data_IF_475734090804
#
_entry.id   IF_475734090804
#
_cell.length_a   1.000
_cell.length_b   1.000
_cell.length_c   1.000
_cell.angle_alpha   90.00
_cell.angle_beta   90.00
_cell.angle_gamma   90.00
#
_symmetry.space_group_name_H-M   'P 1'
#
loop_
_entity.id
_entity.type
_entity.pdbx_description
1 polymer ?
#
# COMPACT_ATOMS: atom_id res chain seq x y z
N UNK A 1 -18.43 -10.12 -5.15
CA UNK A 1 -17.51 -10.53 -5.79
C UNK A 1 -17.03 -11.45 -4.70
N UNK A 2 -16.29 -12.95 -4.58
CA UNK A 2 -15.73 -13.47 -3.49
C UNK A 2 -14.97 -13.09 -2.94
N UNK A 3 -14.56 -12.74 -1.49
CA UNK A 3 -13.33 -12.68 -0.70
C UNK A 3 -12.14 -13.03 -1.46
N UNK A 4 -11.92 -14.20 -2.29
CA UNK A 4 -11.37 -15.02 -2.66
C UNK A 4 -10.21 -14.23 -3.51
N UNK A 5 -9.87 -13.07 -4.50
CA UNK A 5 -9.28 -12.68 -4.64
C UNK A 5 -7.96 -11.51 -3.47
N UNK A 6 -8.96 -11.04 -2.77
CA UNK A 6 -7.94 -10.47 -1.71
C UNK A 6 -6.74 -10.95 -1.12
N UNK A 7 -7.52 -12.29 -1.03
CA UNK A 7 -6.29 -13.08 -0.42
C UNK A 7 -5.56 -13.73 -1.39
N UNK A 8 -5.94 -14.16 -3.09
CA UNK A 8 -5.42 -14.54 -3.78
C UNK A 8 -4.20 -13.34 -3.84
N UNK A 9 -4.37 -11.94 -4.05
CA UNK A 9 -3.68 -11.40 -4.53
C UNK A 9 -2.42 -10.72 -3.31
N UNK A 10 -2.99 -11.44 -2.34
CA UNK A 10 -2.00 -11.33 -0.91
C UNK A 10 -0.83 -12.17 -0.71
N UNK A 11 -1.20 -13.47 -1.73
CA UNK A 11 -0.95 -14.65 -1.63
C UNK A 11 0.52 -14.83 -3.01
N UNK A 12 0.21 -13.95 -4.14
CA UNK A 12 0.64 -13.90 -5.58
C UNK A 12 1.66 -12.78 -4.97
N UNK A 13 1.63 -11.64 -3.98
CA UNK A 13 2.55 -10.69 -3.96
C UNK A 13 3.87 -10.68 -3.03
N UNK A 14 3.67 -11.98 -2.69
CA UNK A 14 5.09 -12.87 -2.29
C UNK A 14 5.57 -13.10 -3.69
N UNK A 15 6.51 -12.35 -4.24
CA UNK A 15 7.31 -12.49 -5.16
C UNK A 15 8.44 -13.15 -4.63
N UNK A 16 8.36 -13.96 -5.88
CA UNK A 16 9.56 -15.12 -5.91
C UNK A 16 11.06 -13.81 -6.08
N UNK A 17 11.78 -14.21 -5.22
CA UNK A 17 12.76 -13.20 -5.38
C UNK A 17 14.21 -14.07 -6.14
N UNK A 18 14.75 -13.19 -6.26
CA UNK A 18 16.39 -13.83 -7.21
C UNK A 18 17.30 -14.66 -6.25
N UNK A 19 17.49 -14.58 -5.26
CA UNK A 19 17.98 -15.63 -4.20
C UNK A 19 17.30 -16.66 -3.20
N UNK A 20 15.88 -17.01 -4.34
CA UNK A 20 15.23 -18.06 -3.28
C UNK A 20 15.63 -19.36 -4.41
N UNK A 21 16.47 -20.11 -3.50
CA UNK A 21 17.32 -21.42 -4.02
C UNK A 21 16.18 -22.63 -4.38
N UNK A 22 14.76 -22.37 -3.95
CA UNK A 22 14.47 -23.18 -3.49
C UNK A 22 12.04 -23.46 -4.43
N UNK A 23 12.22 -22.15 -5.50
CA UNK A 23 11.33 -21.91 -6.20
C UNK A 23 10.93 -22.83 -7.58
N UNK A 24 10.05 -23.61 -7.60
CA UNK A 24 9.59 -24.35 -8.88
C UNK A 24 9.87 -23.53 -10.02
N UNK A 25 10.51 -24.46 -10.96
CA UNK A 25 10.40 -23.35 -12.65
C UNK A 25 9.26 -23.17 -12.76
N UNK A 26 9.69 -21.86 -13.52
CA UNK A 26 7.92 -20.91 -14.23
C UNK A 26 7.10 -20.45 -12.58
N UNK A 27 7.57 -20.74 -11.69
CA UNK A 27 6.65 -20.48 -10.77
C UNK A 27 6.63 -18.60 -10.16
N UNK A 28 8.17 -17.89 -10.45
CA UNK A 28 8.11 -16.57 -10.52
C UNK A 28 7.13 -15.82 -11.43
N UNK A 29 7.22 -16.34 -12.76
CA UNK A 29 6.33 -15.94 -13.80
C UNK A 29 4.97 -15.67 -13.57
N UNK A 30 4.52 -17.12 -12.93
CA UNK A 30 3.41 -17.81 -12.70
C UNK A 30 2.50 -16.66 -11.53
N UNK A 31 3.35 -16.84 -10.38
CA UNK A 31 2.79 -15.38 -9.53
C UNK A 31 2.48 -14.13 -9.87
N UNK A 32 3.60 -13.70 -10.70
CA UNK A 32 3.87 -12.16 -11.63
C UNK A 32 2.92 -12.10 -12.02
N UNK A 33 2.45 -12.81 -13.30
CA UNK A 33 1.45 -12.67 -14.26
C UNK A 33 -0.05 -12.42 -13.72
N UNK A 34 -0.55 -13.38 -12.49
CA UNK A 34 -1.55 -13.67 -11.78
C UNK A 34 -1.93 -12.46 -10.95
N UNK A 35 -0.45 -11.99 -10.54
CA UNK A 35 -0.73 -10.40 -9.59
C UNK A 35 -1.25 -9.60 -10.34
N UNK A 36 -0.74 -9.23 -11.80
CA UNK A 36 -0.47 -8.53 -12.39
C UNK A 36 -2.44 -8.66 -12.79
N UNK A 37 -2.76 -9.26 -13.27
CA UNK A 37 -4.14 -9.93 -13.54
C UNK A 37 -5.15 -9.34 -12.93
N UNK A 38 -4.93 -9.97 -11.70
CA UNK A 38 -5.72 -9.68 -10.21
C UNK A 38 -5.51 -7.82 -10.04
N UNK A 39 -4.49 -7.50 -9.78
CA UNK A 39 -4.54 -6.08 -9.58
C UNK A 39 -5.12 -5.03 -10.74
N UNK A 40 -5.15 -5.63 -12.08
CA UNK A 40 -5.65 -4.63 -13.26
C UNK A 40 -7.31 -5.11 -13.15
N UNK A 41 -7.86 -6.45 -12.20
CA UNK A 41 -8.99 -6.61 -11.94
C UNK A 41 -9.74 -5.56 -11.36
N UNK A 42 -9.30 -4.78 -10.41
CA UNK A 42 -9.51 -4.67 -8.99
C UNK A 42 -10.32 -3.20 -10.04
N UNK A 43 -11.85 -2.65 -10.04
CA UNK A 43 -12.42 -1.60 -10.27
C UNK A 43 -12.79 -0.19 -9.50
N UNK A 44 -12.11 -0.02 -8.62
CA UNK A 44 -12.02 1.15 -7.56
C UNK A 44 -13.57 0.63 -6.90
N UNK A 45 -14.39 -0.50 -7.10
CA UNK A 45 -16.07 -0.69 -6.34
C UNK A 45 -15.64 -1.45 -5.04
N UNK A 46 -14.35 -2.08 -4.87
CA UNK A 46 -14.05 -3.45 -4.11
C UNK A 46 -14.14 -2.44 -2.10
N UNK A 47 -14.09 -1.34 -2.18
CA UNK A 47 -14.25 -0.71 -0.50
C UNK A 47 -12.76 -0.07 -0.21
N UNK A 48 -12.61 0.53 0.94
CA UNK A 48 -11.43 0.32 1.86
C UNK A 48 -10.97 -0.78 2.41
N UNK A 49 -11.72 -1.91 1.95
CA UNK A 49 -11.11 -3.33 2.01
C UNK A 49 -10.45 -4.24 1.31
N UNK A 50 -10.52 -3.41 -0.25
CA UNK A 50 -9.82 -3.67 -1.57
C UNK A 50 -8.26 -3.12 -1.39
N UNK A 51 -8.34 -1.88 -1.19
CA UNK A 51 -7.46 -0.86 -1.03
C UNK A 51 -6.39 -1.81 0.12
N UNK A 52 -6.94 -1.95 1.17
CA UNK A 52 -6.01 -2.73 2.30
C UNK A 52 -5.66 -3.82 1.63
N UNK A 53 -6.34 -4.95 1.18
CA UNK A 53 -5.46 -5.92 0.42
C UNK A 53 -4.23 -5.86 -0.57
N UNK A 54 -4.32 -4.66 -1.29
CA UNK A 54 -3.36 -4.62 -2.35
C UNK A 54 -2.84 -3.60 -1.56
N UNK A 55 -2.29 -3.08 -0.33
CA UNK A 55 -1.11 -2.80 0.24
C UNK A 55 -0.59 -3.54 1.17
N UNK A 56 -1.39 -4.51 1.90
CA UNK A 56 -0.52 -5.57 2.15
C UNK A 56 -0.25 -6.75 1.31
N UNK A 57 -0.20 -6.81 0.37
CA UNK A 57 0.31 -8.10 -1.18
C UNK A 57 1.85 -6.97 -1.78
N UNK A 58 2.32 -6.00 -0.99
CA UNK A 58 3.21 -5.66 -1.61
C UNK A 58 4.84 -5.83 -0.50
N UNK A 59 5.06 -7.25 -0.70
CA UNK A 59 5.40 -8.04 0.25
C UNK A 59 7.28 -8.43 -0.15
N UNK A 60 7.27 -8.35 -1.46
CA UNK A 60 8.95 -8.27 -2.07
C UNK A 60 9.32 -7.22 -2.07
N UNK A 61 10.94 -7.36 -2.04
CA UNK A 61 11.92 -6.80 -1.76
C UNK A 61 12.17 -6.33 -3.72
N UNK A 62 12.13 -6.78 -4.28
CA UNK A 62 12.19 -6.85 -5.80
C UNK A 62 10.94 -7.30 -6.36
N UNK A 63 10.37 -6.15 -6.99
CA UNK A 63 8.97 -6.49 -7.49
C UNK A 63 8.80 -6.89 -9.08
N UNK A 64 10.24 -6.05 -10.01
CA UNK A 64 10.33 -6.01 -10.81
C UNK A 64 9.04 -5.61 -11.64
N UNK A 65 8.49 -5.16 -11.22
CA UNK A 65 7.57 -4.01 -12.33
C UNK A 65 6.28 -4.63 -11.69
N UNK A 66 5.73 -5.51 -10.87
CA UNK A 66 4.85 -6.12 -10.92
C UNK A 66 3.75 -4.89 -10.23
N UNK A 67 4.28 -4.22 -9.24
CA UNK A 67 3.88 -3.67 -8.28
C UNK A 67 3.44 -2.26 -8.84
N UNK A 68 3.96 -1.72 -9.95
CA UNK A 68 3.11 -1.05 -11.06
C UNK A 68 1.61 -0.92 -11.52
N UNK A 69 1.38 -2.78 -11.46
CA UNK A 69 -0.40 -2.60 -11.66
C UNK A 69 -1.21 -2.38 -10.35
N UNK A 70 -0.27 -2.84 -9.20
CA UNK A 70 -0.92 -2.51 -7.87
C UNK A 70 -0.82 -0.73 -7.62
N UNK A 71 -0.45 -0.26 -8.10
CA UNK A 71 -0.09 1.23 -7.48
C UNK A 71 -1.40 1.85 -8.61
N UNK A 72 -1.51 1.40 -9.97
CA UNK A 72 -2.39 1.89 -10.89
C UNK A 72 -3.59 1.55 -10.28
N UNK A 73 -3.94 0.44 -9.59
CA UNK A 73 -5.42 0.05 -9.10
C UNK A 73 -5.51 0.70 -8.27
N UNK A 74 -4.56 0.90 -7.38
CA UNK A 74 -4.91 1.91 -6.13
C UNK A 74 -5.38 3.46 -6.60
N UNK A 75 -5.13 4.23 -7.34
CA UNK A 75 -5.29 5.48 -8.18
C UNK A 75 -6.99 4.87 -8.87
N UNK A 76 -7.44 4.24 -8.91
CA UNK A 76 -9.11 3.57 -9.23
C UNK A 76 -9.95 3.91 -8.10
N UNK A 77 -9.68 3.81 -7.14
CA UNK A 77 -10.27 3.90 -5.53
C UNK A 77 -11.50 5.49 -5.97
N UNK A 78 -12.03 5.44 -5.01
CA UNK A 78 -12.63 6.56 -4.64
C UNK A 78 -11.94 7.14 -3.42
N UNK A 79 -11.55 8.50 -3.26
CA UNK A 79 -10.17 8.70 -2.58
C UNK A 79 -10.52 8.91 -0.97
N UNK A 80 -11.61 8.67 -0.56
CA UNK A 80 -11.84 8.37 0.65
C UNK A 80 -11.80 6.91 1.21
N UNK A 81 -12.47 5.97 0.27
CA UNK A 81 -11.76 4.34 0.66
C UNK A 81 -10.49 4.17 0.09
N UNK A 82 -9.71 4.93 -0.76
CA UNK A 82 -8.27 4.98 -0.27
C UNK A 82 -7.64 5.12 0.76
N UNK A 83 -7.43 6.68 1.63
CA UNK A 83 -7.29 6.96 2.73
C UNK A 83 -7.63 6.14 3.72
N UNK A 84 -9.00 5.73 3.66
CA UNK A 84 -9.50 4.62 5.35
C UNK A 84 -8.78 3.37 4.77
N UNK A 85 -8.17 3.13 3.41
CA UNK A 85 -7.72 1.74 3.45
C UNK A 85 -6.28 1.49 4.00
N UNK A 86 -5.51 2.64 3.74
CA UNK A 86 -4.53 2.45 3.66
C UNK A 86 -4.53 2.54 5.08
N UNK A 87 -5.17 3.29 5.74
CA UNK A 87 -5.13 3.44 7.10
C UNK A 87 -5.59 1.66 7.87
N UNK A 88 -6.30 1.08 7.59
CA UNK A 88 -6.94 -0.10 7.53
C UNK A 88 -5.65 -1.23 7.39
N UNK A 89 -5.02 -1.17 6.66
CA UNK A 89 -3.83 -1.60 6.16
C UNK A 89 -2.63 -1.56 7.05
N UNK A 90 -2.53 -0.09 8.04
CA UNK A 90 -1.29 0.23 8.69
C UNK A 90 -0.75 -0.61 9.40
N UNK A 91 -0.94 -1.74 9.43
CA UNK A 91 0.17 -3.14 10.42
C UNK A 91 1.28 -3.54 8.93
N UNK A 92 0.33 -4.09 7.97
CA UNK A 92 0.94 -4.04 6.46
C UNK A 92 2.13 -3.14 5.99
N UNK A 93 1.40 -2.19 6.12
CA UNK A 93 1.83 -0.83 5.60
C UNK A 93 3.69 -0.46 6.56
N UNK A 94 3.87 -0.75 7.54
CA UNK A 94 4.84 -0.78 8.61
C UNK A 94 5.49 -2.26 8.22
N UNK A 95 5.01 -3.09 7.75
CA UNK A 95 6.00 -4.35 7.43
C UNK A 95 6.80 -5.13 6.15
N UNK A 96 5.85 -3.85 5.05
CA UNK A 96 6.29 -4.09 3.59
C UNK A 96 7.36 -3.23 3.46
N UNK A 97 8.25 -3.43 2.67
CA UNK A 97 9.86 -2.90 2.22
C UNK A 97 9.30 -1.79 2.45
N UNK A 98 10.52 -0.46 2.67
CA UNK A 98 10.47 0.94 3.26
C UNK A 98 9.71 1.66 1.69
N UNK A 99 10.46 0.98 0.49
CA UNK A 99 10.53 1.63 -0.80
C UNK A 99 8.78 1.32 -1.29
N UNK A 100 8.17 0.51 -0.95
CA UNK A 100 6.59 0.24 -1.23
C UNK A 100 5.83 1.20 -0.39
N UNK A 101 6.12 1.09 1.00
CA UNK A 101 5.69 1.89 1.88
C UNK A 101 5.70 3.82 1.68
N UNK A 102 6.42 4.37 1.01
CA UNK A 102 6.91 5.53 1.04
C UNK A 102 6.13 5.50 -0.45
N UNK A 103 6.10 4.81 -1.39
CA UNK A 103 5.30 4.68 -2.51
C UNK A 103 3.83 4.60 -2.71
N UNK A 104 3.17 4.19 -1.49
CA UNK A 104 1.61 4.20 -0.81
C UNK A 104 1.73 5.32 -0.33
N UNK A 105 2.41 6.44 0.70
CA UNK A 105 2.15 7.65 1.41
C UNK A 105 1.94 8.48 -0.08
N UNK A 106 3.60 8.59 -0.40
CA UNK A 106 2.97 9.71 -1.75
C UNK A 106 1.73 9.48 -3.10
N UNK A 107 1.43 8.61 -3.30
CA UNK A 107 0.10 8.33 -4.10
C UNK A 107 -1.10 8.92 -3.06
N UNK A 108 -1.18 8.74 -2.02
CA UNK A 108 -2.21 8.73 -0.73
C UNK A 108 -1.80 11.02 -0.92
N UNK A 109 -1.03 11.24 -0.52
CA UNK A 109 -0.77 12.38 -0.01
C UNK A 109 -0.71 12.86 -1.65
N UNK A 110 -0.41 12.81 -2.69
CA UNK A 110 -1.22 13.25 -4.01
C UNK A 110 -2.66 12.65 -4.62
N UNK A 111 -3.66 12.34 -4.04
CA UNK A 111 -4.55 11.80 -4.88
C UNK A 111 -5.85 12.99 -4.20
N UNK A 112 -5.77 13.47 -3.16
CA UNK A 112 -6.54 14.37 -2.74
C UNK A 112 -6.62 14.61 -1.60
N UNK A 113 -6.82 15.89 -0.65
CA UNK A 113 -7.13 16.44 0.67
C UNK A 113 -8.37 15.43 0.78
N UNK A 114 -9.39 14.77 0.10
CA UNK A 114 -10.31 13.74 0.96
C UNK A 114 -9.72 12.39 1.32
N UNK A 115 -8.55 12.02 0.98
CA UNK A 115 -8.11 11.21 1.17
C UNK A 115 -6.92 11.07 2.13
N UNK A 116 -6.30 12.04 2.30
CA UNK A 116 -5.34 12.73 3.47
C UNK A 116 -6.03 12.63 4.77
N UNK A 117 -7.30 13.52 4.67
CA UNK A 117 -8.10 13.34 5.96
C UNK A 117 -8.57 12.09 6.35
N UNK A 118 -9.15 10.95 5.17
CA UNK A 118 -9.77 9.94 5.69
C UNK A 118 -8.49 8.95 6.08
N UNK A 119 -7.64 9.13 5.78
CA UNK A 119 -6.29 8.58 6.38
C UNK A 119 -6.11 9.21 7.90
N UNK A 120 -6.29 10.25 8.00
CA UNK A 120 -5.50 10.62 9.47
C UNK A 120 -6.94 10.55 10.53
N UNK A 121 -8.11 10.69 9.95
CA UNK A 121 -9.23 10.33 10.98
C UNK A 121 -9.50 8.61 11.27
N UNK A 122 -8.67 8.20 9.98
CA UNK A 122 -9.32 6.63 10.67
C UNK A 122 -7.43 6.54 11.63
N UNK A 123 -6.48 6.49 10.96
CA UNK A 123 -5.03 6.41 12.15
C UNK A 123 -5.10 7.12 13.65
N UNK A 124 -6.55 8.06 13.81
CA UNK A 124 -6.94 8.86 14.88
C UNK A 124 -7.57 7.92 16.12
N UNK A 125 -8.26 7.07 15.49
CA UNK A 125 -9.23 5.84 15.80
C UNK A 125 -8.28 4.77 15.86
N UNK A 126 -7.29 4.46 15.73
CA UNK A 126 -6.34 3.36 15.77
C UNK A 126 -6.04 3.37 17.07
N UNK A 127 -5.18 1.97 17.30
CA UNK A 127 -4.55 1.85 18.84
C UNK A 127 -3.32 2.39 19.18
N UNK A 128 -3.14 2.99 20.25
CA UNK A 128 -1.79 3.79 20.11
C UNK A 128 -0.72 3.44 19.77
N UNK A 129 0.19 2.76 19.84
CA UNK A 129 1.05 1.96 19.75
C UNK A 129 0.73 1.72 17.70
N UNK A 130 0.22 1.60 16.83
CA UNK A 130 -0.13 1.92 15.49
C UNK A 130 -0.36 3.12 15.09
N UNK A 131 -0.61 4.52 16.05
CA UNK A 131 -0.64 5.60 15.57
C UNK A 131 1.18 6.18 15.78
N UNK A 132 1.68 6.01 17.12
CA UNK A 132 3.16 6.16 17.01
C UNK A 132 3.75 5.49 15.57
N UNK A 133 3.98 4.43 15.61
CA UNK A 133 4.64 3.63 14.98
C UNK A 133 4.28 3.92 13.10
N UNK A 134 2.95 5.00 12.71
CA UNK A 134 2.60 5.16 11.46
C UNK A 134 3.52 6.57 11.41
N UNK A 135 3.32 6.99 12.31
CA UNK A 135 3.71 9.00 12.28
C UNK A 135 5.39 8.48 12.16
N UNK A 136 6.16 7.45 13.08
CA UNK A 136 7.21 7.69 13.10
C UNK A 136 7.99 7.17 11.30
N UNK A 137 6.95 6.31 10.72
CA UNK A 137 7.03 6.25 9.06
C UNK A 137 7.14 7.29 8.16
N UNK A 138 5.87 8.40 8.51
CA UNK A 138 5.58 9.70 7.51
C UNK A 138 7.59 10.20 7.85
N UNK A 139 7.44 10.67 9.28
CA UNK A 139 8.65 11.13 9.22
C UNK A 139 10.16 10.85 9.59
N UNK A 140 9.86 9.82 8.79
CA UNK A 140 10.97 8.89 8.50
C UNK A 140 11.01 9.77 6.55
N UNK A 141 9.92 9.16 5.91
CA UNK A 141 9.53 9.86 4.87
C UNK A 141 9.57 11.30 4.33
N UNK A 142 9.39 11.82 5.04
CA UNK A 142 9.36 13.21 4.85
C UNK A 142 10.80 13.78 5.42
N UNK A 143 11.61 13.38 5.82
CA UNK A 143 13.22 13.70 6.09
C UNK A 143 13.83 13.01 4.78
N UNK A 144 13.78 11.94 4.76
CA UNK A 144 14.77 11.27 4.37
C UNK A 144 14.63 10.63 2.51
N UNK A 145 13.43 10.70 2.30
CA UNK A 145 12.63 9.56 1.64
C UNK A 145 11.46 10.37 0.81
N UNK A 146 10.85 9.73 0.52
CA UNK A 146 9.62 9.85 -0.68
C UNK A 146 8.64 11.21 -0.54
N UNK A 147 8.60 11.23 0.66
CA UNK A 147 7.41 13.03 1.15
C UNK A 147 8.90 14.11 1.03
N UNK A 148 9.44 13.95 0.78
CA UNK A 148 10.57 15.60 0.59
C UNK A 148 10.74 16.01 -0.18
N UNK A 149 10.03 16.03 -1.37
CA UNK A 149 9.32 16.88 -2.25
C UNK A 149 8.59 18.05 -1.97
N UNK A 150 8.67 19.06 -2.27
CA UNK A 150 7.92 20.72 -1.63
C UNK A 150 6.29 20.04 -1.98
N UNK A 151 5.36 20.22 -1.21
CA UNK A 151 4.08 19.81 -1.37
C UNK A 151 3.32 18.46 -0.65
N UNK A 152 4.14 17.21 -0.49
CA UNK A 152 4.02 16.56 0.08
C UNK A 152 4.51 16.30 1.53
N UNK A 153 5.43 16.90 1.98
CA UNK A 153 5.97 16.79 3.65
C UNK A 153 4.87 17.71 3.97
N UNK A 154 4.81 17.07 5.64
CA UNK A 154 3.59 18.02 6.56
C UNK A 154 2.54 18.08 6.30
N UNK A 155 2.08 16.70 5.09
CA UNK A 155 0.77 17.07 4.54
C UNK A 155 0.09 16.01 5.60
N UNK A 156 0.26 14.67 5.96
CA UNK A 156 -0.09 13.54 6.11
C UNK A 156 -0.06 13.98 8.17
N UNK A 157 -1.56 13.42 8.70
CA UNK A 157 -1.65 13.29 10.25
C UNK A 157 -1.40 15.28 10.89
N UNK A 158 -1.82 16.01 10.38
CA UNK A 158 -1.82 17.32 10.86
C UNK A 158 -3.36 17.42 11.89
N UNK A 159 -3.21 18.51 12.83
CA UNK A 159 -2.12 18.67 14.00
C UNK A 159 -0.73 17.59 14.65
N UNK A 160 0.48 18.01 14.51
CA UNK A 160 1.30 17.18 15.50
C UNK A 160 0.99 17.58 16.77
N UNK A 161 0.36 17.42 17.73
CA UNK A 161 0.23 17.96 19.42
C UNK A 161 1.32 17.86 19.83
#
# INVERSE_FOLDING_TARGET
MSSDWKLEIMECGDLVQDDDEVAPEGEAERRWNRYVELADSVTGKEGPEGVAAIVASLKADEDYGAYQAAHAALGRFPHADLGTGVALASRELLSIPKDASGNILLILTRASPMAVNSFTEAIRAAEPGVQSAIRDLVEFHENEEWLTAEGAQGVLLMPRE
#
